data_IF_545953776669
#
_entry.id   IF_545953776669
#
_cell.length_a   1.000
_cell.length_b   1.000
_cell.length_c   1.000
_cell.angle_alpha   90.00
_cell.angle_beta   90.00
_cell.angle_gamma   90.00
#
_symmetry.space_group_name_H-M   'P 1'
#
loop_
_entity.id
_entity.type
_entity.pdbx_description
1 polymer ?
#
# COMPACT_ATOMS: atom_id res chain seq x y z
N UNK A 1 -10.65 6.39 -93.21
CA UNK A 1 -11.70 6.64 -91.77
C UNK A 1 -11.50 5.32 -91.05
N UNK A 2 -11.45 5.51 -89.64
CA UNK A 2 -10.48 4.66 -88.64
C UNK A 2 -11.13 3.22 -88.69
N UNK A 3 -10.67 2.50 -88.01
CA UNK A 3 -11.18 0.83 -87.02
C UNK A 3 -11.79 1.21 -85.96
N UNK A 4 -12.79 0.47 -86.13
CA UNK A 4 -13.88 0.91 -84.58
C UNK A 4 -12.85 -0.59 -83.85
N UNK A 5 -12.12 0.22 -82.88
CA UNK A 5 -11.80 -0.77 -81.58
C UNK A 5 -13.16 -1.38 -80.74
N UNK A 6 -13.53 -2.48 -81.08
CA UNK A 6 -14.76 -3.16 -80.00
C UNK A 6 -14.22 -2.96 -79.04
N UNK A 7 -13.95 -2.81 -77.74
CA UNK A 7 -13.62 -2.78 -76.16
C UNK A 7 -14.61 -4.39 -75.57
N UNK A 8 -14.13 -5.15 -74.97
CA UNK A 8 -14.92 -6.25 -74.37
C UNK A 8 -14.86 -5.41 -72.81
N UNK A 9 -16.90 -4.86 -72.70
CA UNK A 9 -16.90 -4.38 -71.28
C UNK A 9 -16.90 -5.79 -70.40
N UNK A 10 -15.60 -5.81 -69.27
CA UNK A 10 -15.91 -6.56 -68.47
C UNK A 10 -16.56 -5.88 -67.20
N UNK A 11 -17.70 -6.10 -67.11
CA UNK A 11 -18.85 -5.84 -65.84
C UNK A 11 -17.69 -6.58 -64.63
N UNK A 12 -17.61 -5.53 -64.03
CA UNK A 12 -16.89 -6.26 -62.09
C UNK A 12 -18.52 -6.32 -61.68
N UNK A 13 -18.83 -7.83 -61.71
CA UNK A 13 -19.88 -7.87 -60.51
C UNK A 13 -18.91 -7.62 -59.13
N UNK A 14 -19.16 -6.61 -58.33
CA UNK A 14 -19.49 -6.70 -57.07
C UNK A 14 -20.16 -7.19 -56.61
N UNK A 15 -19.30 -8.95 -55.38
CA UNK A 15 -19.89 -9.68 -54.43
C UNK A 15 -20.52 -8.79 -53.60
N UNK A 16 -21.54 -7.81 -53.63
CA UNK A 16 -21.90 -7.39 -52.44
C UNK A 16 -22.62 -8.20 -51.59
N UNK A 17 -22.11 -9.63 -51.04
CA UNK A 17 -22.50 -10.69 -49.94
C UNK A 17 -22.39 -10.01 -48.57
N UNK A 18 -23.09 -8.24 -48.86
CA UNK A 18 -22.69 -6.85 -47.45
C UNK A 18 -23.68 -7.88 -46.29
N UNK A 19 -24.77 -8.80 -46.94
CA UNK A 19 -25.45 -9.41 -45.87
C UNK A 19 -25.82 -10.26 -44.98
N UNK A 20 -24.95 -11.19 -45.19
CA UNK A 20 -24.82 -12.34 -44.70
C UNK A 20 -23.54 -12.18 -43.85
N UNK A 21 -22.16 -12.24 -44.66
CA UNK A 21 -20.92 -12.17 -44.05
C UNK A 21 -20.86 -11.16 -42.75
N UNK A 22 -21.85 -9.65 -42.71
CA UNK A 22 -21.54 -8.76 -41.94
C UNK A 22 -22.26 -9.55 -40.49
N UNK A 23 -23.24 -10.18 -40.62
CA UNK A 23 -24.17 -10.98 -39.99
C UNK A 23 -23.01 -11.81 -39.09
N UNK A 24 -22.73 -13.03 -40.01
CA UNK A 24 -21.37 -13.87 -39.07
C UNK A 24 -20.63 -13.34 -38.68
N UNK A 25 -19.82 -12.18 -39.13
CA UNK A 25 -18.82 -11.36 -38.10
C UNK A 25 -19.26 -10.67 -37.31
N UNK A 26 -20.26 -10.12 -37.26
CA UNK A 26 -20.72 -9.45 -35.87
C UNK A 26 -21.81 -10.98 -34.77
N UNK A 27 -22.11 -11.96 -35.26
CA UNK A 27 -22.47 -12.97 -34.31
C UNK A 27 -21.01 -13.57 -33.56
N UNK A 28 -20.09 -13.63 -34.29
CA UNK A 28 -18.71 -13.93 -33.89
C UNK A 28 -18.16 -12.43 -32.89
N UNK A 29 -17.98 -11.66 -33.23
CA UNK A 29 -17.96 -10.44 -32.35
C UNK A 29 -18.22 -10.29 -31.04
N UNK A 30 -19.72 -10.57 -31.05
CA UNK A 30 -20.77 -10.53 -29.79
C UNK A 30 -20.23 -11.81 -29.13
N UNK A 31 -19.71 -12.91 -29.63
CA UNK A 31 -19.65 -13.95 -28.68
C UNK A 31 -18.55 -13.85 -28.13
N UNK A 32 -17.55 -13.41 -29.01
CA UNK A 32 -16.15 -12.83 -28.43
C UNK A 32 -16.29 -11.83 -27.15
N UNK A 33 -17.05 -10.77 -27.73
CA UNK A 33 -17.53 -9.55 -26.61
C UNK A 33 -18.37 -10.01 -25.40
N UNK A 34 -18.76 -11.17 -25.27
CA UNK A 34 -19.62 -11.97 -24.25
C UNK A 34 -18.78 -12.86 -23.65
N UNK A 35 -17.62 -13.23 -24.05
CA UNK A 35 -16.86 -14.06 -23.05
C UNK A 35 -15.48 -13.47 -22.89
N UNK A 36 -15.40 -12.20 -23.24
CA UNK A 36 -14.21 -11.03 -22.54
C UNK A 36 -14.97 -10.31 -21.86
N UNK A 37 -16.45 -9.94 -21.42
CA UNK A 37 -17.35 -9.44 -20.57
C UNK A 37 -17.58 -10.71 -19.90
N UNK A 38 -17.50 -11.70 -19.55
CA UNK A 38 -17.54 -13.02 -18.65
C UNK A 38 -16.13 -12.82 -18.20
N UNK A 39 -15.38 -13.24 -18.62
CA UNK A 39 -13.59 -12.97 -18.26
C UNK A 39 -13.66 -12.36 -17.48
N UNK A 40 -13.42 -10.63 -18.15
CA UNK A 40 -13.54 -9.56 -17.08
C UNK A 40 -14.55 -9.61 -15.71
N UNK A 41 -15.89 -9.88 -15.78
CA UNK A 41 -16.28 -10.48 -14.47
C UNK A 41 -15.98 -11.15 -13.78
N UNK A 42 -16.04 -12.53 -13.98
CA UNK A 42 -14.79 -13.12 -13.07
C UNK A 42 -13.62 -13.01 -12.57
N UNK A 43 -12.69 -12.15 -13.23
CA UNK A 43 -11.36 -11.67 -12.60
C UNK A 43 -11.85 -10.71 -11.80
N UNK A 44 -12.89 -9.45 -12.11
CA UNK A 44 -13.06 -8.59 -11.24
C UNK A 44 -13.67 -9.08 -9.81
N UNK A 45 -14.17 -10.20 -9.82
CA UNK A 45 -14.88 -11.02 -8.64
C UNK A 45 -14.36 -11.43 -7.92
N UNK A 46 -12.57 -12.05 -8.88
CA UNK A 46 -12.20 -13.07 -8.16
C UNK A 46 -11.28 -11.86 -7.82
N UNK A 47 -10.80 -10.39 -8.00
CA UNK A 47 -9.75 -9.32 -7.81
C UNK A 47 -10.58 -8.75 -5.92
N UNK A 48 -12.11 -8.80 -6.29
CA UNK A 48 -12.91 -8.24 -5.37
C UNK A 48 -12.91 -9.38 -4.34
N UNK A 49 -12.68 -10.65 -4.86
CA UNK A 49 -12.95 -11.73 -3.35
C UNK A 49 -11.94 -12.17 -2.61
N UNK A 50 -10.34 -12.05 -3.83
CA UNK A 50 -9.08 -11.87 -3.17
C UNK A 50 -8.85 -10.29 -2.24
N UNK A 51 -9.76 -9.17 -2.55
CA UNK A 51 -9.14 -8.28 -2.05
C UNK A 51 -10.41 -8.24 -1.08
N UNK A 52 -11.00 -8.78 -0.45
CA UNK A 52 -11.83 -8.76 0.27
C UNK A 52 -11.00 -10.24 1.25
N UNK A 53 -10.60 -10.72 0.87
CA UNK A 53 -9.83 -12.37 1.68
C UNK A 53 -8.48 -11.35 2.33
N UNK A 54 -7.50 -10.62 1.60
CA UNK A 54 -6.71 -9.77 1.75
C UNK A 54 -7.02 -8.25 2.09
N UNK A 55 -8.32 -8.25 2.88
CA UNK A 55 -8.47 -7.08 3.65
C UNK A 55 -7.96 -7.80 5.27
N UNK A 56 -7.39 -9.02 4.99
CA UNK A 56 -6.65 -9.30 6.74
C UNK A 56 -5.67 -7.86 6.60
N UNK A 57 -6.35 -7.38 7.85
CA UNK A 57 -5.31 -5.99 8.32
C UNK A 57 -4.33 -5.68 7.30
N UNK A 58 -4.66 -4.48 7.25
CA UNK A 58 -4.01 -3.09 6.56
C UNK A 58 -3.25 -2.88 7.47
N UNK A 59 -2.27 -3.26 8.99
CA UNK A 59 -1.12 -2.82 8.95
C UNK A 59 -0.46 -2.37 7.90
N UNK A 60 -0.37 -0.68 8.40
CA UNK A 60 0.33 0.44 7.96
C UNK A 60 1.34 -0.14 8.24
N UNK A 61 2.54 -0.82 7.60
CA UNK A 61 3.95 -1.19 7.92
C UNK A 61 4.78 -0.10 8.77
N UNK A 62 3.98 1.26 8.87
CA UNK A 62 4.64 2.75 8.86
C UNK A 62 3.54 2.82 10.45
N UNK A 63 3.12 1.53 11.52
CA UNK A 63 2.48 1.73 12.49
C UNK A 63 4.22 2.11 13.29
N UNK A 64 4.40 2.86 13.30
CA UNK A 64 5.65 3.89 14.06
C UNK A 64 6.33 3.03 15.51
N UNK A 65 6.69 1.85 14.79
CA UNK A 65 7.55 1.07 16.02
C UNK A 65 8.52 1.67 16.43
N UNK A 66 9.22 2.47 16.33
CA UNK A 66 10.13 3.51 16.73
C UNK A 66 9.51 4.70 17.75
N UNK A 67 8.34 5.25 17.39
CA UNK A 67 8.04 6.36 18.08
C UNK A 67 7.22 5.38 19.40
N UNK A 68 6.63 4.39 19.15
CA UNK A 68 6.02 3.17 20.67
C UNK A 68 7.00 3.09 21.36
N UNK A 69 8.56 2.47 20.98
CA UNK A 69 9.31 2.15 21.72
C UNK A 69 9.89 3.28 22.41
N UNK A 70 10.46 4.63 21.66
CA UNK A 70 10.95 5.87 22.56
C UNK A 70 10.02 6.27 23.31
N UNK A 71 8.82 6.12 23.08
CA UNK A 71 7.09 6.48 24.17
C UNK A 71 7.30 5.25 25.55
N UNK A 72 7.81 4.81 25.36
CA UNK A 72 7.93 3.37 26.81
C UNK A 72 9.05 3.63 26.98
N UNK A 73 10.05 4.03 26.68
CA UNK A 73 11.77 4.15 27.29
C UNK A 73 11.36 5.27 27.62
N UNK A 74 11.02 6.35 27.01
CA UNK A 74 10.54 7.48 28.01
C UNK A 74 10.01 7.64 29.63
N UNK A 75 8.66 7.02 28.95
CA UNK A 75 8.04 6.96 30.41
C UNK A 75 9.04 5.79 31.60
N UNK A 76 9.51 4.87 31.02
CA UNK A 76 10.28 4.19 31.72
C UNK A 76 11.31 5.06 32.49
N UNK A 77 12.44 6.06 31.74
CA UNK A 77 13.40 6.57 32.40
C UNK A 77 12.69 7.97 33.02
N UNK A 78 11.33 8.15 32.94
CA UNK A 78 10.80 9.46 34.07
C UNK A 78 10.47 8.80 35.25
N UNK A 79 9.93 7.39 35.03
CA UNK A 79 9.78 6.65 36.37
C UNK A 79 10.67 6.37 37.18
N UNK A 80 11.98 5.56 36.34
CA UNK A 80 12.97 5.09 36.75
C UNK A 80 14.08 6.58 37.38
N UNK A 81 13.58 7.90 36.83
CA UNK A 81 14.11 9.20 37.16
C UNK A 81 13.45 9.51 38.42
N UNK A 82 12.32 9.76 38.32
CA UNK A 82 11.59 10.00 39.97
C UNK A 82 11.82 9.22 40.94
N UNK A 83 11.74 7.46 41.07
CA UNK A 83 12.32 6.67 41.80
C UNK A 83 13.24 7.04 42.15
N UNK A 84 14.10 6.95 41.23
CA UNK A 84 15.69 6.62 41.50
C UNK A 84 16.72 8.14 41.88
N UNK A 85 15.55 9.35 41.43
CA UNK A 85 16.15 10.64 41.90
C UNK A 85 15.73 10.81 43.76
N UNK A 86 14.48 10.54 44.34
CA UNK A 86 14.57 9.98 45.32
C UNK A 86 15.46 9.47 46.23
N UNK A 87 16.21 8.58 45.83
CA UNK A 87 16.84 7.42 46.51
C UNK A 87 18.03 7.93 46.57
N UNK A 88 18.69 8.39 45.68
CA UNK A 88 19.92 9.37 45.34
C UNK A 88 19.91 10.04 46.29
N UNK A 89 19.06 11.13 45.85
CA UNK A 89 19.14 12.31 46.80
C UNK A 89 19.01 12.15 48.47
N UNK A 90 18.44 11.01 48.95
CA UNK A 90 18.54 10.93 50.32
C UNK A 90 19.99 10.68 50.89
N UNK A 91 20.35 9.68 49.73
CA UNK A 91 21.89 9.20 49.96
C UNK A 91 22.95 9.84 50.19
N UNK A 92 22.63 10.80 49.17
CA UNK A 92 24.06 12.20 48.30
C UNK A 92 23.77 12.92 49.75
N UNK A 93 22.86 13.25 49.97
CA UNK A 93 22.21 14.89 50.92
C UNK A 93 22.97 13.94 52.15
N UNK A 94 22.85 12.78 52.90
CA UNK A 94 23.37 12.18 54.04
C UNK A 94 24.68 12.07 53.97
N UNK A 95 25.46 11.26 53.12
CA UNK A 95 26.89 11.54 52.83
C UNK A 95 27.09 13.03 52.79
N UNK A 96 26.44 14.57 52.15
CA UNK A 96 27.10 15.35 52.34
C UNK A 96 27.26 16.27 53.56
N UNK A 97 25.79 15.83 53.99
CA UNK A 97 25.46 16.17 55.51
C UNK A 97 26.95 16.00 56.33
N UNK A 98 27.60 14.68 56.59
CA UNK A 98 28.34 13.94 57.25
C UNK A 98 29.83 14.58 57.06
N UNK A 99 29.93 14.63 55.44
CA UNK A 99 31.39 15.47 54.91
C UNK A 99 31.42 16.88 55.66
N UNK A 100 30.03 17.39 55.52
CA UNK A 100 30.18 18.77 55.99
C UNK A 100 30.88 18.83 57.84
N UNK A 101 30.11 18.06 58.49
CA UNK A 101 30.28 18.15 59.90
C UNK A 101 31.58 17.59 60.22
N UNK A 102 31.93 16.49 59.24
CA UNK A 102 33.50 16.02 59.12
C UNK A 102 34.59 17.38 59.05
N UNK A 103 34.40 17.85 57.97
CA UNK A 103 35.02 19.55 57.78
C UNK A 103 34.86 20.35 58.76
N UNK A 104 33.80 20.65 59.61
CA UNK A 104 33.66 21.61 60.67
C UNK A 104 34.25 21.31 61.75
N UNK A 105 34.36 20.34 61.77
CA UNK A 105 35.59 18.93 63.20
C UNK A 105 36.94 19.29 62.96
N UNK A 106 37.29 19.34 61.63
CA UNK A 106 38.57 19.05 61.68
C UNK A 106 39.14 20.45 61.42
N UNK A 107 38.21 21.09 60.67
CA UNK A 107 38.58 23.17 61.02
C UNK A 107 38.35 23.65 62.67
N UNK A 108 37.64 23.23 63.12
CA UNK A 108 37.24 23.86 64.69
C UNK A 108 38.42 23.24 65.74
N UNK A 109 39.12 21.78 65.21
CA UNK A 109 39.64 21.29 66.19
C UNK A 109 41.50 21.31 65.70
#
# INVERSE_FOLDING_TARGET
>A
MPKVQNYHIIMSRSFHSEGNSANIVDSHLNTLRQRIELIRKKEKLNTAYNRHENIGWNYISDYNDKHKKYCLVLQLAELAGLAGSNIGFVVLSGSFCIFLVSLIANMHG
#
